data_IF_603270282182
#
_entry.id   IF_603270282182
#
_cell.length_a   1.000
_cell.length_b   1.000
_cell.length_c   1.000
_cell.angle_alpha   90.00
_cell.angle_beta   90.00
_cell.angle_gamma   90.00
#
_symmetry.space_group_name_H-M   'P 1'
#
loop_
_entity.id
_entity.type
_entity.pdbx_description
1 polymer ?
#
# COMPACT_ATOMS: atom_id res chain seq x y z
N UNK A 1 -10.47 -8.49 -31.00
CA UNK A 1 -9.84 -8.09 -30.16
C UNK A 1 -10.27 -7.89 -29.20
N UNK A 2 -9.80 -8.67 -28.15
CA UNK A 2 -9.64 -8.26 -26.40
C UNK A 2 -8.78 -7.39 -25.94
N UNK A 3 -9.35 -6.37 -25.73
CA UNK A 3 -8.85 -5.13 -24.92
C UNK A 3 -9.09 -5.64 -23.23
N UNK A 4 -7.73 -5.88 -23.18
CA UNK A 4 -7.60 -6.58 -22.01
C UNK A 4 -7.46 -4.82 -21.02
N UNK A 5 -8.20 -3.95 -20.74
CA UNK A 5 -8.47 -3.34 -20.24
C UNK A 5 -7.77 -3.42 -18.70
N UNK A 6 -6.43 -3.54 -18.38
CA UNK A 6 -6.39 -4.22 -16.93
C UNK A 6 -6.84 -2.60 -16.06
N UNK A 7 -7.83 -3.30 -15.24
CA UNK A 7 -8.13 -2.48 -14.69
C UNK A 7 -7.42 -1.31 -13.00
N UNK A 8 -6.42 -0.47 -13.83
CA UNK A 8 -5.84 0.54 -12.84
C UNK A 8 -7.19 0.91 -11.81
N UNK A 9 -6.59 0.27 -10.92
CA UNK A 9 -7.51 0.72 -9.50
C UNK A 9 -6.95 1.46 -8.55
N UNK A 10 -7.09 2.70 -8.36
CA UNK A 10 -6.66 3.73 -7.94
C UNK A 10 -7.78 3.54 -6.42
N UNK A 11 -6.41 2.99 -5.92
CA UNK A 11 -7.22 3.31 -3.93
C UNK A 11 -6.26 4.42 -3.35
N UNK A 12 -7.16 4.75 -2.84
CA UNK A 12 -7.05 5.64 -2.00
C UNK A 12 -7.37 5.25 -0.89
N UNK A 13 -6.06 5.32 0.70
CA UNK A 13 -6.44 4.52 1.25
C UNK A 13 -6.24 6.23 2.22
N UNK A 14 -7.47 5.99 3.16
CA UNK A 14 -7.25 7.52 4.39
C UNK A 14 -6.79 6.73 5.93
N UNK A 15 -5.86 7.82 6.63
CA UNK A 15 -5.50 7.25 7.62
C UNK A 15 -5.76 8.34 8.52
N UNK A 16 -6.65 7.89 9.83
CA UNK A 16 -6.68 8.94 11.27
C UNK A 16 -4.93 9.18 11.32
N UNK A 17 -4.50 10.40 12.19
CA UNK A 17 -3.42 10.59 12.94
C UNK A 17 -3.01 9.42 13.74
N UNK A 18 -3.57 9.21 14.58
CA UNK A 18 -3.90 7.49 15.20
C UNK A 18 -3.28 6.51 14.52
N UNK A 19 -3.70 6.00 13.62
CA UNK A 19 -3.86 4.64 12.66
C UNK A 19 -2.63 5.06 11.89
N UNK A 20 -1.79 6.33 11.26
CA UNK A 20 -0.39 6.24 10.75
C UNK A 20 0.47 6.27 11.75
N UNK A 21 0.25 6.87 12.91
CA UNK A 21 1.24 6.42 13.85
C UNK A 21 1.19 4.77 13.78
N UNK A 22 0.24 4.24 14.31
CA UNK A 22 0.55 2.99 14.15
C UNK A 22 0.70 2.51 13.39
N UNK A 23 0.74 3.02 12.08
CA UNK A 23 1.75 2.00 10.83
C UNK A 23 3.00 2.37 10.89
N UNK A 24 3.39 3.44 11.52
CA UNK A 24 4.96 3.90 11.45
C UNK A 24 5.81 3.22 13.10
N UNK A 25 4.59 2.99 13.95
CA UNK A 25 5.52 2.02 15.05
C UNK A 25 5.14 0.40 14.29
N UNK A 26 4.50 -0.10 13.62
CA UNK A 26 4.67 -1.39 12.88
C UNK A 26 5.63 -1.14 11.87
N UNK A 27 5.76 -0.85 11.41
CA UNK A 27 6.64 -0.39 10.05
C UNK A 27 8.11 -0.57 11.09
N UNK A 28 8.61 0.44 11.89
CA UNK A 28 9.62 0.29 12.65
C UNK A 28 9.98 -1.05 13.38
N UNK A 29 8.96 -1.45 13.92
CA UNK A 29 8.97 -2.99 14.35
C UNK A 29 8.90 -3.89 13.70
N UNK A 30 8.76 -3.86 12.49
CA UNK A 30 9.13 -5.06 11.27
C UNK A 30 10.35 -4.53 10.53
N UNK A 31 10.93 -3.61 10.58
CA UNK A 31 12.08 -3.37 9.87
C UNK A 31 12.03 -2.29 8.68
N UNK A 32 11.42 -1.67 8.69
CA UNK A 32 10.74 -0.87 7.32
C UNK A 32 11.35 0.64 7.80
N UNK A 33 11.63 1.48 6.68
CA UNK A 33 12.42 2.88 7.09
C UNK A 33 10.88 3.49 7.17
N UNK A 34 9.93 3.37 6.79
CA UNK A 34 8.81 4.12 6.65
C UNK A 34 7.26 3.39 6.81
N UNK A 35 6.54 3.78 7.63
CA UNK A 35 4.86 3.26 7.38
C UNK A 35 4.56 3.34 5.79
N UNK A 36 5.02 3.94 4.94
CA UNK A 36 4.50 4.06 3.51
C UNK A 36 5.21 2.53 2.75
N UNK A 37 6.67 2.24 2.95
CA UNK A 37 7.33 1.39 2.86
C UNK A 37 6.58 -0.23 3.09
N UNK A 38 6.30 0.04 4.12
CA UNK A 38 5.65 -1.39 5.15
C UNK A 38 4.45 -1.67 4.13
N UNK A 39 3.52 -0.11 4.17
CA UNK A 39 2.23 -0.30 3.32
C UNK A 39 2.20 -0.84 1.78
N UNK A 40 3.13 0.12 1.00
CA UNK A 40 3.14 -0.83 -0.26
C UNK A 40 3.61 -2.28 -0.13
N UNK A 41 4.47 -2.45 0.50
CA UNK A 41 4.52 -4.34 0.38
C UNK A 41 3.24 -4.86 0.96
N UNK A 42 2.75 -4.56 2.08
CA UNK A 42 1.42 -4.97 1.98
C UNK A 42 -0.26 -4.97 0.81
N UNK A 43 -0.06 -3.69 0.59
CA UNK A 43 -0.92 -3.58 -0.37
C UNK A 43 -0.50 -4.22 -2.04
N UNK A 44 0.87 -4.89 -2.07
CA UNK A 44 1.27 -5.57 -3.29
C UNK A 44 0.94 -7.27 -2.39
N UNK A 45 1.16 -7.57 -1.68
CA UNK A 45 1.09 -8.60 -1.31
C UNK A 45 -0.99 -8.92 -1.32
N UNK A 46 -1.72 -8.16 -0.94
CA UNK A 46 -3.08 -8.15 -1.28
C UNK A 46 -3.45 -8.08 -2.44
N UNK A 47 -2.64 -7.54 -3.34
CA UNK A 47 -3.23 -7.08 -4.39
C UNK A 47 -1.57 -7.30 -5.30
N UNK A 48 -1.25 -8.26 -5.91
CA UNK A 48 0.09 -8.94 -6.80
C UNK A 48 -0.33 -8.22 -8.08
N UNK A 49 -1.29 -7.87 -8.80
CA UNK A 49 -1.67 -7.03 -10.44
C UNK A 49 -1.73 -6.24 -9.75
N UNK A 50 -1.88 -5.15 -8.69
CA UNK A 50 -1.99 -3.57 -8.81
C UNK A 50 -0.49 -2.85 -9.31
N UNK A 51 -0.61 -2.30 -9.89
CA UNK A 51 0.35 -1.28 -9.97
C UNK A 51 0.27 -0.08 -9.27
N UNK A 52 1.25 -0.12 -7.98
CA UNK A 52 1.71 0.96 -7.36
C UNK A 52 2.15 1.99 -7.83
N UNK A 53 1.66 3.10 -7.98
CA UNK A 53 2.33 4.22 -8.24
C UNK A 53 2.73 5.44 -7.45
N UNK A 54 3.80 5.79 -6.99
CA UNK A 54 4.56 6.60 -6.57
C UNK A 54 4.93 8.04 -6.53
#
# INVERSE_FOLDING_TARGET
MTENKQDKVDLTVEFTEEEFKELEQQASESGYATAEDMLEVLLQAKYPSAEIVR
#
